data_IF_732199197862
#
_entry.id   IF_732199197862
#
_cell.length_a   1.000
_cell.length_b   1.000
_cell.length_c   1.000
_cell.angle_alpha   90.00
_cell.angle_beta   90.00
_cell.angle_gamma   90.00
#
_symmetry.space_group_name_H-M   'P 1'
#
loop_
_entity.id
_entity.type
_entity.pdbx_description
1 polymer ?
#
# COMPACT_ATOMS: atom_id res chain seq x y z
N UNK A 1 -22.40 -27.52 -17.22
CA UNK A 1 -21.03 -27.41 -17.63
C UNK A 1 -20.63 -27.17 -16.16
N UNK A 2 -19.29 -27.61 -15.79
CA UNK A 2 -19.30 -28.11 -13.95
C UNK A 2 -18.15 -26.50 -13.62
N UNK A 3 -18.61 -25.96 -12.82
CA UNK A 3 -17.97 -24.97 -12.21
C UNK A 3 -16.68 -25.66 -11.52
N UNK A 4 -15.61 -24.86 -11.64
CA UNK A 4 -14.26 -25.16 -11.43
C UNK A 4 -14.25 -24.47 -9.92
N UNK A 5 -14.19 -25.70 -9.27
CA UNK A 5 -13.86 -24.68 -7.36
C UNK A 5 -12.31 -24.50 -7.38
N UNK A 6 -12.30 -23.52 -6.38
CA UNK A 6 -10.91 -23.12 -5.91
C UNK A 6 -10.37 -24.41 -5.03
N UNK A 7 -11.03 -25.66 -4.70
CA UNK A 7 -10.26 -26.86 -4.24
C UNK A 7 -9.53 -27.53 -5.52
N UNK A 8 -10.32 -27.32 -6.73
CA UNK A 8 -9.97 -28.38 -7.96
C UNK A 8 -8.98 -27.07 -8.80
N UNK A 9 -8.35 -25.88 -8.50
CA UNK A 9 -7.65 -25.46 -8.71
C UNK A 9 -5.65 -26.22 -8.00
N UNK A 10 -5.15 -26.36 -8.99
CA UNK A 10 -3.53 -26.72 -8.13
C UNK A 10 -2.94 -25.58 -6.81
N UNK A 11 -2.27 -26.21 -6.09
CA UNK A 11 -2.58 -25.22 -4.79
C UNK A 11 -1.56 -24.23 -5.13
N UNK A 12 -0.37 -23.98 -5.66
CA UNK A 12 0.10 -23.38 -5.92
C UNK A 12 -0.23 -22.36 -6.69
N UNK A 13 -1.60 -22.23 -8.01
CA UNK A 13 -1.80 -21.44 -8.41
C UNK A 13 -3.21 -20.71 -7.57
N UNK A 14 -3.25 -21.27 -6.04
CA UNK A 14 -4.48 -20.72 -5.30
C UNK A 14 -3.96 -18.96 -5.51
N UNK A 15 -5.06 -18.44 -5.36
CA UNK A 15 -4.81 -16.60 -4.48
C UNK A 15 -3.91 -16.38 -3.64
N UNK A 16 -4.34 -17.12 -2.69
CA UNK A 16 -4.11 -16.95 -1.23
C UNK A 16 -2.78 -17.49 -1.60
N UNK A 17 -1.42 -18.56 -1.88
CA UNK A 17 -0.55 -19.17 -2.01
C UNK A 17 0.37 -18.40 -2.78
N UNK A 18 0.11 -17.70 -4.32
CA UNK A 18 0.26 -16.83 -5.34
C UNK A 18 1.12 -15.67 -4.38
N UNK A 19 -0.59 -15.26 -3.31
CA UNK A 19 0.10 -13.77 -2.83
C UNK A 19 1.18 -14.31 -2.09
N UNK A 20 1.81 -15.40 -1.21
CA UNK A 20 2.37 -15.76 -0.26
C UNK A 20 3.96 -15.58 -1.34
N UNK A 21 3.90 -16.58 -2.17
CA UNK A 21 4.75 -16.80 -2.82
C UNK A 21 5.53 -15.73 -3.99
N UNK A 22 4.68 -14.50 -4.36
CA UNK A 22 4.77 -13.96 -5.48
C UNK A 22 4.38 -12.77 -5.07
N UNK A 23 3.86 -12.28 -4.25
CA UNK A 23 3.15 -11.10 -3.31
C UNK A 23 2.09 -10.44 -4.31
N UNK A 24 1.54 -9.42 -3.63
CA UNK A 24 -0.03 -8.65 -4.10
C UNK A 24 0.33 -8.33 -5.61
N UNK A 25 1.68 -7.65 -5.91
CA UNK A 25 1.59 -6.93 -7.71
C UNK A 25 1.34 -8.31 -8.40
N UNK A 26 1.32 -9.18 -8.06
CA UNK A 26 1.55 -10.15 -9.24
C UNK A 26 -0.18 -11.32 -9.30
N UNK A 27 -1.27 -10.57 -8.59
CA UNK A 27 -2.37 -11.07 -8.42
C UNK A 27 -3.39 -9.52 -8.69
N UNK A 28 -4.54 -10.16 -9.81
CA UNK A 28 -5.49 -9.16 -10.47
C UNK A 28 -6.25 -9.17 -9.31
N UNK A 29 -6.97 -7.91 -9.55
CA UNK A 29 -8.19 -7.73 -8.80
C UNK A 29 -9.35 -8.71 -8.30
N UNK A 30 -9.49 -9.67 -9.30
CA UNK A 30 -10.49 -10.77 -8.98
C UNK A 30 -9.97 -11.30 -7.94
N UNK A 31 -8.69 -11.94 -8.01
CA UNK A 31 -8.18 -12.68 -7.17
C UNK A 31 -7.43 -11.68 -5.39
N UNK A 32 -7.72 -10.64 -5.42
CA UNK A 32 -7.55 -9.70 -3.99
C UNK A 32 -9.12 -10.22 -3.57
N UNK A 33 -9.73 -9.77 -4.58
CA UNK A 33 -11.31 -9.44 -3.99
C UNK A 33 -11.45 -11.19 -3.71
N UNK A 34 -11.56 -12.33 -4.36
CA UNK A 34 -11.51 -13.48 -3.89
C UNK A 34 -10.58 -14.29 -2.18
N UNK A 35 -9.23 -13.64 -2.48
CA UNK A 35 -8.88 -13.85 -0.84
C UNK A 35 -9.92 -13.07 0.69
N UNK A 36 -10.32 -11.73 -0.55
CA UNK A 36 -11.07 -11.00 0.76
C UNK A 36 -12.41 -11.87 1.24
N UNK A 37 -13.07 -12.45 0.11
CA UNK A 37 -14.52 -13.01 0.25
C UNK A 37 -13.61 -14.47 0.70
N UNK A 38 -13.25 -15.28 0.68
CA UNK A 38 -12.84 -16.58 1.49
C UNK A 38 -12.81 -17.42 0.73
N UNK A 39 -14.65 -17.79 0.73
CA UNK A 39 -15.36 -18.87 -0.33
C UNK A 39 -16.57 -18.23 -1.19
N UNK A 40 -17.04 -18.90 -2.49
CA UNK A 40 -17.92 -18.97 -3.45
C UNK A 40 -19.08 -19.18 -2.51
N UNK A 41 -19.86 -19.86 -3.39
CA UNK A 41 -21.42 -20.40 -2.97
C UNK A 41 -21.12 -21.91 -3.00
N UNK A 42 -22.70 -22.35 -3.03
CA UNK A 42 -22.25 -23.99 -3.67
C UNK A 42 -22.28 -24.16 -4.83
N UNK A 43 -22.97 -22.80 -5.72
CA UNK A 43 -23.48 -23.26 -7.16
C UNK A 43 -21.97 -22.40 -7.93
N UNK A 44 -21.24 -21.09 -7.22
CA UNK A 44 -20.51 -20.50 -8.06
C UNK A 44 -19.15 -20.20 -7.08
N UNK A 45 -17.64 -20.39 -8.14
CA UNK A 45 -16.37 -20.23 -7.18
C UNK A 45 -16.34 -19.07 -6.52
N UNK A 46 -15.87 -18.86 -5.70
CA UNK A 46 -14.96 -17.55 -5.29
C UNK A 46 -14.44 -16.48 -6.09
N UNK A 47 -13.65 -17.66 -7.09
CA UNK A 47 -13.35 -16.63 -8.41
C UNK A 47 -14.31 -16.03 -9.36
N UNK A 48 -15.42 -16.69 -9.45
CA UNK A 48 -16.66 -16.35 -10.33
C UNK A 48 -17.78 -15.24 -9.42
N UNK A 49 -17.95 -15.40 -8.57
CA UNK A 49 -18.50 -14.72 -7.32
C UNK A 49 -17.61 -13.04 -7.39
N UNK A 50 -16.18 -13.38 -7.32
CA UNK A 50 -15.31 -12.31 -7.31
C UNK A 50 -15.38 -11.29 -8.24
N UNK A 51 -15.19 -11.80 -9.72
CA UNK A 51 -15.71 -11.18 -11.03
C UNK A 51 -16.75 -10.46 -11.28
N UNK A 52 -17.84 -11.21 -10.67
CA UNK A 52 -19.46 -10.90 -11.06
C UNK A 52 -19.55 -9.67 -9.93
N UNK A 53 -18.78 -9.26 -8.96
CA UNK A 53 -18.88 -8.28 -8.27
C UNK A 53 -17.80 -7.19 -8.64
N UNK A 54 -16.85 -7.32 -9.55
CA UNK A 54 -16.34 -6.22 -10.25
C UNK A 54 -17.28 -5.68 -11.15
N UNK A 55 -17.75 -6.95 -12.18
CA UNK A 55 -18.27 -6.44 -12.94
C UNK A 55 -19.83 -5.41 -12.81
N UNK A 56 -20.73 -5.72 -11.61
CA UNK A 56 -21.45 -5.02 -10.78
C UNK A 56 -21.09 -3.64 -10.94
N UNK A 57 -19.89 -3.44 -9.98
CA UNK A 57 -19.35 -2.07 -9.83
C UNK A 57 -18.26 -1.90 -10.99
N UNK A 58 -18.63 -1.99 -12.26
CA UNK A 58 -17.79 -1.71 -13.32
C UNK A 58 -16.06 -1.58 -12.83
N UNK A 59 -15.74 -2.56 -12.18
CA UNK A 59 -14.24 -2.80 -11.40
C UNK A 59 -14.11 -1.91 -9.96
N UNK A 60 -12.96 -1.43 -9.98
CA UNK A 60 -12.76 -0.85 -8.16
C UNK A 60 -13.07 0.37 -7.79
N UNK A 61 -13.20 1.20 -9.33
CA UNK A 61 -13.87 2.74 -8.80
C UNK A 61 -14.79 2.91 -8.12
N UNK A 62 -16.06 2.37 -8.80
CA UNK A 62 -17.56 2.27 -8.26
C UNK A 62 -17.35 1.26 -6.62
N UNK A 63 -16.68 0.13 -7.01
CA UNK A 63 -17.02 -0.21 -6.03
C UNK A 63 -16.19 0.17 -4.47
N UNK A 64 -15.53 1.45 -4.88
CA UNK A 64 -14.91 1.86 -3.73
C UNK A 64 -15.78 2.78 -3.07
N UNK A 65 -17.13 3.26 -3.80
CA UNK A 65 -18.05 4.10 -2.67
C UNK A 65 -19.43 2.95 -2.56
N UNK A 66 -19.05 1.63 -2.63
CA UNK A 66 -20.55 0.82 -2.61
C UNK A 66 -20.72 0.95 -0.99
N UNK A 67 -22.28 0.41 -1.02
CA UNK A 67 -22.93 0.51 0.11
C UNK A 67 -23.26 -1.05 0.55
N UNK A 68 -23.00 -1.32 2.46
CA UNK A 68 -23.67 -2.41 2.43
C UNK A 68 -24.68 -2.91 2.17
N UNK A 69 -25.59 -2.59 1.39
CA UNK A 69 -27.32 -2.44 0.74
C UNK A 69 -26.94 -3.14 -0.61
N UNK A 70 -26.06 -2.38 -1.63
CA UNK A 70 -25.76 -2.57 -2.93
C UNK A 70 -24.81 -4.11 -2.91
N UNK A 71 -23.54 -4.17 -1.60
CA UNK A 71 -23.11 -5.49 -1.44
C UNK A 71 -23.46 -6.89 -1.38
N UNK A 72 -24.67 -6.51 -0.08
CA UNK A 72 -25.44 -8.02 0.09
C UNK A 72 -27.05 -8.28 -0.89
N UNK A 73 -26.87 -7.34 -2.04
CA UNK A 73 -27.76 -7.62 -2.94
C UNK A 73 -27.06 -8.22 -3.90
N UNK A 74 -25.61 -8.59 -4.10
CA UNK A 74 -25.55 -9.56 -4.26
C UNK A 74 -25.36 -10.99 -4.12
N UNK A 75 -26.14 -11.96 -4.95
CA UNK A 75 -25.97 -13.45 -4.40
C UNK A 75 -24.80 -13.76 -4.15
N UNK A 76 -24.72 -14.83 -2.18
CA UNK A 76 -23.15 -15.04 -2.41
C UNK A 76 -21.85 -14.19 -1.90
N UNK A 77 -22.93 -12.74 -1.39
CA UNK A 77 -22.60 -12.08 -0.30
C UNK A 77 -23.09 -11.58 0.16
N UNK A 78 -23.05 -12.14 1.80
CA UNK A 78 -23.69 -11.92 3.10
C UNK A 78 -23.64 -10.56 3.60
N UNK A 79 -23.61 -10.11 4.72
CA UNK A 79 -23.32 -8.88 5.67
C UNK A 79 -21.46 -9.52 6.13
N UNK A 80 -21.45 -10.65 6.68
CA UNK A 80 -19.88 -10.73 6.97
C UNK A 80 -19.14 -10.16 5.63
N UNK A 81 -19.32 -10.90 4.29
CA UNK A 81 -18.46 -10.94 3.28
C UNK A 81 -18.56 -8.89 2.58
N UNK A 82 -20.02 -8.19 2.70
CA UNK A 82 -19.78 -7.45 2.67
C UNK A 82 -19.10 -6.01 3.69
N UNK A 83 -19.39 -6.66 4.74
CA UNK A 83 -18.83 -5.53 5.86
C UNK A 83 -17.05 -5.82 5.35
N UNK A 84 -16.53 -7.50 5.88
CA UNK A 84 -14.86 -7.25 5.11
C UNK A 84 -13.91 -6.61 3.73
N UNK A 85 -15.42 -6.28 2.85
CA UNK A 85 -14.94 -5.46 1.62
C UNK A 85 -14.46 -4.24 2.44
N UNK A 86 -16.26 -3.51 2.58
CA UNK A 86 -16.32 -2.05 3.01
C UNK A 86 -14.95 -1.85 4.22
N UNK A 87 -14.58 -2.82 5.09
CA UNK A 87 -13.42 -2.54 6.02
C UNK A 87 -11.89 -2.41 5.06
N UNK A 88 -11.72 -3.46 3.71
CA UNK A 88 -10.69 -3.55 3.58
C UNK A 88 -10.50 -1.61 2.64
N UNK A 89 -11.78 -1.44 1.63
CA UNK A 89 -11.69 -0.35 1.45
C UNK A 89 -11.75 0.98 2.09
N UNK A 90 -12.49 1.06 3.26
CA UNK A 90 -11.87 2.13 4.01
C UNK A 90 -10.48 1.74 4.65
N UNK A 91 -10.01 0.71 5.03
CA UNK A 91 -8.52 1.40 5.42
C UNK A 91 -7.45 1.86 3.88
N UNK A 92 -7.77 1.28 2.75
CA UNK A 92 -7.21 1.68 1.64
C UNK A 92 -7.62 3.44 1.55
N UNK A 93 -8.56 3.78 1.85
CA UNK A 93 -8.86 5.16 1.76
C UNK A 93 -8.14 6.10 3.13
N UNK A 94 -8.15 5.32 4.12
CA UNK A 94 -7.06 6.10 5.08
C UNK A 94 -5.86 5.81 5.09
N UNK A 95 -5.18 4.60 4.39
CA UNK A 95 -4.05 4.99 4.07
C UNK A 95 -3.46 5.88 3.34
N UNK A 96 -4.12 5.91 2.21
CA UNK A 96 -3.99 7.42 0.73
C UNK A 96 -4.34 8.44 1.25
N UNK A 97 -5.54 8.81 2.36
CA UNK A 97 -5.82 9.93 2.99
C UNK A 97 -4.51 10.31 4.39
N UNK A 98 -3.79 9.23 4.76
CA UNK A 98 -2.84 9.55 5.60
C UNK A 98 -1.58 10.04 5.29
N UNK A 99 -1.89 11.59 5.88
CA UNK A 99 -0.73 12.14 5.80
C UNK A 99 -0.18 12.60 7.17
N UNK A 100 1.45 12.20 7.25
CA UNK A 100 1.95 12.30 8.48
C UNK A 100 1.71 13.25 8.91
N UNK A 101 0.99 13.47 9.91
CA UNK A 101 0.59 14.38 10.81
C UNK A 101 1.84 15.65 10.91
N UNK A 102 1.63 16.38 10.60
CA UNK A 102 2.80 17.85 10.86
C UNK A 102 4.08 17.12 10.28
N UNK A 103 4.30 17.23 8.89
CA UNK A 103 5.59 17.43 8.24
C UNK A 103 6.01 18.39 8.11
N UNK A 104 7.54 18.37 9.04
CA UNK A 104 8.08 19.54 9.02
C UNK A 104 8.43 20.49 8.10
N UNK A 105 8.05 21.78 8.31
CA UNK A 105 8.26 22.62 7.19
C UNK A 105 9.56 23.20 6.76
N UNK A 106 10.80 23.28 6.10
CA UNK A 106 11.91 24.10 6.17
C UNK A 106 11.81 25.13 5.12
N UNK A 107 10.90 26.27 5.96
CA UNK A 107 11.15 27.56 5.38
C UNK A 107 12.14 28.89 5.44
N UNK A 108 13.41 28.17 5.87
CA UNK A 108 14.79 28.98 6.32
C UNK A 108 15.58 27.75 6.21
N UNK A 109 17.42 28.36 6.19
CA UNK A 109 18.04 27.41 6.37
C UNK A 109 18.27 26.87 8.07
N UNK A 110 17.80 27.85 8.88
CA UNK A 110 17.66 27.88 10.15
C UNK A 110 16.62 26.53 10.36
N UNK A 111 15.35 26.76 9.87
CA UNK A 111 14.14 25.24 9.99
C UNK A 111 15.21 23.98 9.95
N UNK A 112 15.58 24.16 8.63
CA UNK A 112 16.55 23.13 8.34
C UNK A 112 17.55 22.36 9.00
N UNK A 113 18.14 23.24 9.96
CA UNK A 113 19.68 23.46 10.83
C UNK A 113 19.07 22.33 12.26
N UNK A 114 18.04 23.28 12.90
CA UNK A 114 16.74 23.37 13.67
C UNK A 114 16.44 21.23 13.65
N UNK A 115 16.29 21.13 12.56
CA UNK A 115 15.29 19.46 11.81
C UNK A 115 16.59 18.78 11.81
N UNK A 116 17.29 19.16 12.05
CA UNK A 116 18.56 18.10 12.28
C UNK A 116 19.82 18.05 13.17
N UNK A 117 19.34 19.41 14.13
CA UNK A 117 20.55 19.23 15.10
C UNK A 117 20.26 18.62 16.49
N UNK A 118 19.03 18.08 16.81
CA UNK A 118 18.79 17.76 18.16
C UNK A 118 19.57 16.11 17.85
N UNK A 119 19.55 15.56 16.69
CA UNK A 119 20.41 13.93 16.59
C UNK A 119 21.51 14.36 16.39
N UNK A 120 21.63 15.30 14.88
CA UNK A 120 23.27 15.39 14.65
C UNK A 120 24.70 16.31 15.27
N UNK A 121 24.09 17.40 16.19
CA UNK A 121 25.00 17.92 17.35
C UNK A 121 25.84 16.92 18.39
N UNK A 122 25.52 15.50 18.18
CA UNK A 122 25.98 14.64 19.23
C UNK A 122 26.96 13.14 18.69
N UNK A 123 26.91 13.41 17.07
CA UNK A 123 27.27 12.35 15.89
C UNK A 123 28.89 13.00 16.46
N UNK A 124 29.84 11.82 16.40
CA UNK A 124 31.41 11.64 16.54
C UNK A 124 32.02 11.87 15.22
N UNK A 125 31.48 11.56 14.27
CA UNK A 125 31.58 11.70 13.18
C UNK A 125 30.64 12.70 12.14
N UNK A 126 31.38 13.22 11.04
CA UNK A 126 30.49 14.03 10.12
C UNK A 126 29.60 13.04 9.45
N UNK A 127 28.34 13.45 9.41
CA UNK A 127 27.23 13.14 8.31
C UNK A 127 26.69 13.68 7.00
N UNK A 128 26.99 13.49 5.76
CA UNK A 128 26.12 13.88 4.94
C UNK A 128 24.30 13.65 4.93
N UNK A 129 23.78 14.22 5.27
CA UNK A 129 22.66 14.06 5.46
C UNK A 129 21.43 14.90 4.28
N UNK A 130 20.41 14.22 3.35
CA UNK A 130 19.82 14.81 2.58
C UNK A 130 18.63 14.48 2.95
N UNK A 131 17.75 15.92 2.73
CA UNK A 131 16.38 15.97 3.35
C UNK A 131 15.81 16.17 1.82
N UNK A 132 14.32 15.37 1.48
CA UNK A 132 14.25 15.45 0.54
C UNK A 132 12.66 16.26 0.89
N UNK A 133 12.14 17.25 0.32
CA UNK A 133 11.26 18.09 0.53
C UNK A 133 10.02 17.84 -0.72
N UNK A 134 8.47 18.36 -0.26
CA UNK A 134 7.83 18.37 -1.44
C UNK A 134 7.58 20.06 -1.58
N UNK A 135 6.75 20.18 -2.76
CA UNK A 135 6.70 21.42 -3.49
C UNK A 135 5.76 22.64 -1.85
N UNK A 136 5.77 22.13 -1.17
CA UNK A 136 5.23 22.86 0.03
C UNK A 136 6.53 23.00 1.38
N UNK A 137 7.50 22.55 0.72
CA UNK A 137 8.91 22.44 1.78
C UNK A 137 8.77 21.28 3.03
N UNK A 138 8.06 20.62 2.90
CA UNK A 138 7.88 19.64 4.14
C UNK A 138 8.56 18.57 3.68
N UNK A 139 9.24 17.95 4.63
CA UNK A 139 10.46 16.65 4.87
C UNK A 139 9.73 15.61 4.55
N UNK A 140 9.72 15.19 3.22
CA UNK A 140 8.87 13.61 2.77
C UNK A 140 10.15 12.38 3.48
N UNK A 141 11.46 12.71 3.59
CA UNK A 141 12.28 11.56 3.34
C UNK A 141 13.58 12.15 4.33
N UNK A 142 14.14 11.34 5.14
CA UNK A 142 15.42 11.94 5.43
C UNK A 142 16.56 10.72 4.99
N UNK A 143 17.85 10.90 4.50
CA UNK A 143 18.69 9.53 4.30
C UNK A 143 20.16 10.43 4.96
N UNK A 144 20.98 9.84 5.13
CA UNK A 144 22.24 9.86 5.53
C UNK A 144 23.05 9.10 3.98
N UNK A 145 23.63 9.55 3.21
CA UNK A 145 24.05 9.66 1.83
C UNK A 145 25.52 9.47 2.58
N UNK A 146 25.82 9.79 3.49
CA UNK A 146 27.60 9.62 3.48
C UNK A 146 27.90 9.60 5.25
N UNK A 147 28.73 8.47 5.62
CA UNK A 147 29.52 9.32 7.04
C UNK A 147 30.66 9.27 7.54
N UNK A 148 31.68 10.05 7.64
CA UNK A 148 32.57 11.14 7.48
C UNK A 148 33.69 9.72 8.35
N UNK A 149 34.80 9.46 7.28
CA UNK A 149 35.99 9.01 7.43
C UNK A 149 36.69 9.81 8.64
N UNK A 150 37.44 10.00 9.01
CA UNK A 150 38.73 10.68 10.02
C UNK A 150 38.58 12.20 9.23
N UNK A 151 38.91 12.12 8.47
CA UNK A 151 39.40 13.37 7.70
C UNK A 151 39.07 13.98 6.68
N UNK A 152 37.88 13.42 6.11
CA UNK A 152 37.18 13.86 5.31
C UNK A 152 35.47 13.13 4.74
N UNK A 153 35.03 13.58 4.06
CA UNK A 153 33.51 13.41 3.60
C UNK A 153 33.41 13.47 1.98
N UNK A 154 33.76 12.58 1.13
CA UNK A 154 33.51 13.30 -0.71
C UNK A 154 32.19 12.39 -0.97
N UNK A 155 31.39 13.13 -1.32
CA UNK A 155 29.82 12.64 -1.53
C UNK A 155 30.31 12.89 -3.09
N UNK A 156 29.95 11.76 -4.17
CA UNK A 156 29.76 11.80 -4.93
C UNK A 156 28.16 12.48 -5.58
N UNK A 157 28.47 13.47 -6.95
CA UNK A 157 27.04 13.75 -7.11
C UNK A 157 25.99 12.81 -7.32
N UNK A 158 26.60 12.08 -8.52
CA UNK A 158 25.23 10.26 -8.66
C UNK A 158 24.96 9.78 -7.17
N UNK A 159 25.25 10.05 -6.27
CA UNK A 159 24.43 9.69 -4.82
C UNK A 159 23.30 10.67 -4.52
N UNK A 160 23.68 11.84 -5.29
CA UNK A 160 22.92 12.82 -4.54
C UNK A 160 21.18 12.98 -5.49
N UNK A 161 21.32 12.74 -6.81
CA UNK A 161 20.89 12.61 -8.06
C UNK A 161 19.88 11.44 -8.48
N UNK A 162 19.91 10.26 -7.27
CA UNK A 162 19.54 8.91 -7.81
C UNK A 162 19.08 8.34 -6.62
N UNK A 163 18.24 8.96 -6.25
CA UNK A 163 17.75 8.52 -4.57
C UNK A 163 17.38 6.81 -4.64
#
# INVERSE_FOLDING_TARGET
MSTIMIKDVPKEDRPRERLLQLGANHLSNQELLAILLGSGTKEESVMDLSNRLLMHFEGLKLLSDATIEELVSIKGIGIAKGVSILSAIEIGKRMNQYRPLERYIIRSPEDGANYVMEEMRTLKQEHFVVLFLNTKNQVIHRQTIFIGSLNASIVHPREVVRP
#
